data_IF_780553893337
#
_entry.id   IF_780553893337
#
_cell.length_a   1.000
_cell.length_b   1.000
_cell.length_c   1.000
_cell.angle_alpha   90.00
_cell.angle_beta   90.00
_cell.angle_gamma   90.00
#
_symmetry.space_group_name_H-M   'P 1'
#
loop_
_entity.id
_entity.type
_entity.pdbx_description
1 polymer ?
#
# COMPACT_ATOMS: atom_id res chain seq x y z
N UNK A 1 47.81 22.25 55.87
CA UNK A 1 48.10 23.27 55.14
C UNK A 1 47.05 23.92 55.09
N UNK A 2 46.53 24.99 55.36
CA UNK A 2 45.13 26.64 54.47
C UNK A 2 44.64 26.21 54.10
N UNK A 3 43.20 26.31 55.04
CA UNK A 3 42.20 27.24 54.41
C UNK A 3 42.21 28.55 53.85
N UNK A 4 41.62 29.36 52.90
CA UNK A 4 40.20 29.80 52.76
C UNK A 4 39.69 30.47 51.59
N UNK A 5 37.97 30.43 51.70
CA UNK A 5 37.10 31.80 51.27
C UNK A 5 36.67 31.53 49.94
N UNK A 6 35.29 31.65 49.65
CA UNK A 6 34.19 32.36 49.98
C UNK A 6 34.03 33.24 48.88
N UNK A 7 33.14 33.93 48.01
CA UNK A 7 31.53 34.31 48.45
C UNK A 7 30.66 33.99 47.00
N UNK A 8 29.41 34.09 47.36
CA UNK A 8 28.32 34.85 47.06
C UNK A 8 28.49 35.78 45.92
N UNK A 9 27.37 35.64 45.31
CA UNK A 9 26.62 36.99 44.84
C UNK A 9 25.45 36.91 43.31
N UNK A 10 24.16 37.03 44.50
CA UNK A 10 22.57 37.23 43.64
C UNK A 10 22.71 37.99 43.01
N UNK A 11 22.01 37.95 41.05
CA UNK A 11 20.82 39.15 41.41
C UNK A 11 19.78 38.70 40.11
N UNK A 12 18.74 39.46 40.67
CA UNK A 12 17.12 39.15 40.34
C UNK A 12 16.40 40.36 38.92
N UNK A 13 15.48 39.92 38.27
CA UNK A 13 14.69 40.36 38.08
C UNK A 13 15.02 40.89 36.22
N UNK A 14 13.66 40.39 35.70
CA UNK A 14 13.67 41.27 34.36
C UNK A 14 12.30 40.61 33.45
N UNK A 15 11.08 41.31 34.04
CA UNK A 15 9.72 40.77 33.32
C UNK A 15 9.73 41.64 31.87
N UNK A 16 9.30 41.27 31.23
CA UNK A 16 8.59 42.08 30.08
C UNK A 16 7.56 41.39 29.36
N UNK A 17 6.47 42.31 29.04
CA UNK A 17 4.88 41.87 28.87
C UNK A 17 4.71 41.60 27.93
N UNK A 18 3.66 40.71 27.48
CA UNK A 18 2.81 40.56 26.54
C UNK A 18 1.87 41.68 26.19
N UNK A 19 1.66 42.32 24.95
CA UNK A 19 0.33 42.92 24.79
C UNK A 19 0.30 43.43 22.98
N UNK A 20 -0.92 42.89 22.36
CA UNK A 20 -1.49 43.24 21.54
C UNK A 20 -1.11 44.57 20.07
N UNK A 21 -1.99 43.88 18.90
CA UNK A 21 -2.03 44.84 17.63
C UNK A 21 -1.14 44.08 16.55
N UNK A 22 -1.78 43.94 15.69
CA UNK A 22 -2.58 44.38 14.74
C UNK A 22 -2.95 43.31 13.41
N UNK A 23 -4.40 43.17 13.06
CA UNK A 23 -4.55 42.68 11.46
C UNK A 23 -4.17 43.41 10.43
N UNK A 24 -3.36 42.74 9.65
CA UNK A 24 -2.82 43.38 8.40
C UNK A 24 -2.49 42.49 6.96
N UNK A 25 -3.90 42.40 6.29
CA UNK A 25 -3.58 42.00 4.76
C UNK A 25 -2.80 41.10 4.16
N UNK A 26 -3.39 39.94 3.19
CA UNK A 26 -3.42 38.58 2.86
C UNK A 26 -1.93 38.91 1.82
N UNK A 27 -1.66 37.66 1.97
CA UNK A 27 -0.21 37.40 1.04
C UNK A 27 -0.74 36.39 -0.19
N UNK A 28 0.06 36.47 -1.23
CA UNK A 28 -0.43 35.79 -2.56
C UNK A 28 0.17 34.28 -2.00
N UNK A 29 -0.24 33.75 -3.16
CA UNK A 29 -0.01 32.01 -3.33
C UNK A 29 0.68 31.53 -4.10
N UNK A 30 2.18 31.73 -3.54
CA UNK A 30 3.23 31.60 -3.90
C UNK A 30 4.51 31.02 -3.18
N UNK A 31 4.07 30.38 -1.77
CA UNK A 31 5.23 29.60 -0.83
C UNK A 31 4.12 28.53 -0.82
N UNK A 32 4.01 27.42 -1.32
CA UNK A 32 4.48 26.16 -0.35
C UNK A 32 5.65 25.22 -0.53
N UNK A 33 6.29 26.01 0.25
CA UNK A 33 7.71 25.45 0.65
C UNK A 33 7.62 24.49 1.12
N UNK A 34 8.36 23.18 0.74
CA UNK A 34 8.56 22.15 1.21
C UNK A 34 9.62 22.25 2.56
N UNK A 35 8.73 21.82 3.65
CA UNK A 35 9.56 21.96 4.75
C UNK A 35 10.61 21.81 5.26
N UNK A 36 11.54 21.25 4.94
CA UNK A 36 12.96 21.04 5.21
C UNK A 36 14.09 21.56 4.45
N UNK A 37 13.96 22.90 3.85
CA UNK A 37 15.26 23.63 3.43
C UNK A 37 16.14 24.13 3.86
N UNK A 38 16.03 23.78 5.72
CA UNK A 38 16.88 24.42 6.89
C UNK A 38 17.27 23.13 7.41
N UNK A 39 17.30 21.81 7.36
CA UNK A 39 18.00 20.84 7.87
C UNK A 39 19.41 20.82 8.14
N UNK A 40 20.44 20.09 9.17
CA UNK A 40 21.13 19.81 8.66
C UNK A 40 21.58 18.08 8.02
N UNK A 41 22.38 17.92 7.90
CA UNK A 41 22.38 16.75 6.95
C UNK A 41 22.19 15.52 8.05
N UNK A 42 22.19 15.57 9.19
CA UNK A 42 22.02 15.06 10.08
C UNK A 42 20.72 14.77 10.95
N UNK A 43 20.06 16.11 10.41
CA UNK A 43 18.73 16.63 10.98
C UNK A 43 17.74 15.62 9.88
N UNK A 44 18.03 15.80 8.14
CA UNK A 44 17.72 15.10 7.38
C UNK A 44 17.58 13.82 7.32
N UNK A 45 18.30 13.20 7.98
CA UNK A 45 18.20 11.73 8.45
C UNK A 45 17.25 11.18 9.85
N UNK A 46 17.19 12.15 10.55
CA UNK A 46 15.83 11.83 11.36
C UNK A 46 14.68 13.36 11.30
N UNK A 47 14.64 13.23 10.06
CA UNK A 47 13.37 14.12 9.59
C UNK A 47 12.39 12.80 8.94
N UNK A 48 11.24 12.81 8.94
CA UNK A 48 10.16 12.43 8.04
C UNK A 48 9.67 12.80 7.58
N UNK A 49 8.95 12.35 6.12
CA UNK A 49 7.75 12.82 5.46
C UNK A 49 6.60 12.64 5.88
N UNK A 50 6.21 13.75 6.37
CA UNK A 50 4.33 13.60 7.20
C UNK A 50 3.16 13.03 6.01
N UNK A 51 3.13 13.15 5.11
CA UNK A 51 2.58 13.15 3.89
C UNK A 51 2.59 11.86 3.14
N UNK A 52 3.26 10.97 3.42
CA UNK A 52 3.42 9.15 3.75
C UNK A 52 2.31 8.64 4.22
N UNK A 53 1.50 8.08 3.61
CA UNK A 53 0.44 7.39 4.07
C UNK A 53 1.17 5.79 3.68
N UNK A 54 0.69 4.68 5.07
CA UNK A 54 0.58 3.23 4.77
C UNK A 54 -0.39 2.67 4.48
N UNK A 55 -0.55 1.71 3.79
CA UNK A 55 -1.76 1.12 3.35
C UNK A 55 -1.06 -0.60 3.36
N UNK A 56 -2.04 -1.18 4.66
CA UNK A 56 -2.09 -2.79 4.72
C UNK A 56 -3.07 -3.35 3.85
N UNK A 57 -2.44 -4.81 3.20
CA UNK A 57 -2.85 -5.17 2.42
C UNK A 57 -3.24 -6.69 3.03
N UNK A 58 -2.50 -6.40 3.68
CA UNK A 58 -2.02 -8.35 4.56
C UNK A 58 -3.43 -9.35 4.23
N UNK A 59 -4.58 -8.80 4.35
CA UNK A 59 -5.79 -9.42 4.41
C UNK A 59 -6.44 -9.82 2.94
N UNK A 60 -6.56 -9.06 1.94
CA UNK A 60 -6.36 -8.68 0.85
C UNK A 60 -5.91 -9.59 -0.54
N UNK A 61 -4.70 -9.11 -0.06
CA UNK A 61 -3.29 -9.84 -1.46
C UNK A 61 -3.03 -11.49 -0.72
N UNK A 62 -2.74 -11.66 0.63
CA UNK A 62 -2.75 -12.87 1.82
C UNK A 62 -3.60 -13.09 1.09
N UNK A 63 -5.13 -13.05 1.07
CA UNK A 63 -6.39 -14.20 0.70
C UNK A 63 -6.04 -14.65 -0.46
N UNK A 64 -4.89 -14.35 -1.56
CA UNK A 64 -4.82 -15.28 -2.54
C UNK A 64 -4.35 -16.56 -2.79
N UNK A 65 -3.50 -16.49 -0.96
CA UNK A 65 -2.49 -17.60 -0.81
C UNK A 65 -4.01 -18.76 -0.13
N UNK A 66 -4.72 -18.48 0.40
CA UNK A 66 -5.77 -19.35 1.10
C UNK A 66 -7.21 -19.13 0.32
N UNK A 67 -7.52 -19.13 -0.80
CA UNK A 67 -8.94 -18.60 -1.54
C UNK A 67 -9.85 -17.65 -0.57
N UNK A 68 -9.05 -16.52 -0.19
CA UNK A 68 -9.91 -15.54 1.06
C UNK A 68 -10.45 -16.16 2.13
N UNK A 69 -9.83 -17.34 2.74
CA UNK A 69 -10.41 -17.81 4.31
C UNK A 69 -10.25 -17.89 4.71
N UNK A 70 -8.97 -16.31 5.25
CA UNK A 70 -8.75 -16.02 6.65
C UNK A 70 -10.32 -16.42 7.83
N UNK A 71 -9.52 -16.35 8.97
CA UNK A 71 -10.94 -16.35 9.54
C UNK A 71 -11.12 -15.29 10.28
N UNK A 72 -12.37 -14.95 11.47
CA UNK A 72 -13.04 -13.34 11.54
C UNK A 72 -11.59 -13.08 12.55
N UNK A 73 -11.47 -13.79 13.35
CA UNK A 73 -10.01 -13.55 14.71
C UNK A 73 -8.81 -13.24 13.89
N UNK A 74 -8.36 -14.04 12.98
CA UNK A 74 -7.19 -13.52 12.16
C UNK A 74 -7.04 -12.28 11.88
N UNK A 75 -8.56 -11.65 10.97
CA UNK A 75 -8.91 -10.22 10.32
C UNK A 75 -8.74 -9.44 11.24
N UNK A 76 -9.61 -9.45 12.59
CA UNK A 76 -9.67 -8.76 14.14
C UNK A 76 -8.38 -8.89 14.15
N UNK A 77 -7.46 -9.73 14.49
CA UNK A 77 -6.08 -9.07 15.18
C UNK A 77 -5.14 -7.98 14.32
N UNK A 78 -5.37 -8.33 12.48
CA UNK A 78 -4.44 -7.52 11.79
C UNK A 78 -5.23 -6.51 11.80
N UNK A 79 -6.50 -6.24 11.85
CA UNK A 79 -7.52 -4.80 12.24
C UNK A 79 -7.10 -4.24 13.73
N UNK A 80 -6.65 -5.20 14.29
CA UNK A 80 -6.38 -4.33 15.71
C UNK A 80 -4.97 -4.01 15.62
N UNK A 81 -3.63 -4.40 15.15
CA UNK A 81 -2.40 -4.04 14.73
C UNK A 81 -2.23 -2.93 13.91
N UNK A 82 -2.94 -2.61 12.93
CA UNK A 82 -3.24 -1.27 12.31
C UNK A 82 -3.79 -0.57 12.84
N UNK A 83 -4.91 -0.65 13.61
CA UNK A 83 -5.30 0.49 14.80
C UNK A 83 -4.15 0.68 15.46
N UNK A 84 -3.16 -0.14 16.44
CA UNK A 84 -2.61 0.08 17.38
C UNK A 84 -1.15 0.69 16.88
N UNK A 85 -0.62 -0.27 15.48
CA UNK A 85 0.46 0.63 14.91
C UNK A 85 0.84 2.13 14.00
N UNK A 86 -0.66 2.12 14.00
CA UNK A 86 -1.07 4.11 13.39
C UNK A 86 -1.23 4.18 12.03
N UNK A 87 -1.20 3.07 11.57
CA UNK A 87 -1.42 2.77 10.05
C UNK A 87 -2.61 3.30 9.38
N UNK A 88 -2.15 4.11 8.20
CA UNK A 88 -3.62 5.03 7.74
C UNK A 88 -4.69 3.91 7.08
N UNK A 89 -4.25 2.66 6.74
CA UNK A 89 -4.95 2.60 5.44
C UNK A 89 -5.38 0.38 5.70
N UNK A 90 -6.37 0.00 5.74
CA UNK A 90 -5.64 -1.35 5.74
C UNK A 90 -6.98 -1.85 4.77
N UNK A 91 -6.97 -2.45 3.83
CA UNK A 91 -7.20 -3.31 2.63
C UNK A 91 -8.04 -4.80 3.34
N UNK A 92 -9.46 -4.69 3.30
CA UNK A 92 -9.97 -5.78 3.84
C UNK A 92 -10.34 -6.79 3.06
N UNK A 93 -10.30 -6.80 1.62
CA UNK A 93 -10.33 -8.00 0.89
C UNK A 93 -11.26 -7.49 -0.40
N UNK A 94 -11.57 -8.00 -1.59
CA UNK A 94 -12.32 -8.02 -2.60
C UNK A 94 -14.06 -7.84 -2.42
N UNK A 95 -14.41 -6.59 -3.77
CA UNK A 95 -15.85 -6.75 -4.06
C UNK A 95 -15.96 -7.48 -4.90
N UNK A 96 -15.85 -8.37 -4.97
CA UNK A 96 -16.49 -9.95 -6.00
C UNK A 96 -17.74 -10.29 -6.50
N UNK A 97 -18.01 -9.72 -8.02
CA UNK A 97 -19.37 -10.57 -8.05
C UNK A 97 -19.55 -11.98 -7.83
N UNK A 98 -20.93 -12.04 -7.28
CA UNK A 98 -21.54 -13.31 -6.89
C UNK A 98 -22.00 -14.45 -8.02
N UNK A 99 -22.20 -13.56 -9.46
CA UNK A 99 -22.42 -14.41 -10.57
C UNK A 99 -21.50 -14.85 -11.10
N UNK A 100 -19.67 -14.37 -10.73
CA UNK A 100 -18.83 -14.67 -11.28
C UNK A 100 -18.03 -15.78 -10.72
N UNK A 101 -18.06 -15.28 -9.01
CA UNK A 101 -17.49 -16.39 -7.85
C UNK A 101 -18.29 -16.46 -7.13
N UNK A 102 -18.00 -18.48 -6.94
CA UNK A 102 -19.13 -18.98 -6.02
C UNK A 102 -18.75 -18.58 -4.66
N UNK A 103 -19.18 -18.48 -3.90
CA UNK A 103 -18.82 -18.51 -1.93
C UNK A 103 -18.53 -19.48 -1.61
N UNK A 104 -18.92 -20.91 -2.31
CA UNK A 104 -18.45 -22.01 -1.74
C UNK A 104 -16.62 -22.29 -2.33
N UNK A 105 -16.25 -21.64 -3.27
CA UNK A 105 -15.13 -21.97 -4.11
C UNK A 105 -14.49 -21.09 -3.10
N UNK A 106 -14.58 -19.79 -2.87
CA UNK A 106 -13.93 -18.69 -2.31
C UNK A 106 -14.58 -18.21 -0.72
N UNK A 107 -13.46 -17.77 0.38
CA UNK A 107 -14.15 -17.48 1.33
C UNK A 107 -14.40 -16.21 1.69
N UNK A 108 -14.74 -15.57 3.03
CA UNK A 108 -15.72 -14.23 3.03
C UNK A 108 -15.08 -12.95 2.50
N UNK A 109 -13.72 -12.78 2.60
CA UNK A 109 -12.97 -11.70 2.23
C UNK A 109 -13.09 -11.20 0.99
N UNK A 110 -13.43 -12.43 -0.05
CA UNK A 110 -13.12 -12.26 -1.46
C UNK A 110 -14.67 -11.71 -1.68
N UNK A 111 -15.77 -11.40 -1.02
CA UNK A 111 -16.71 -10.57 -1.49
C UNK A 111 -16.84 -9.34 -0.67
N UNK A 112 -16.50 -9.25 1.10
CA UNK A 112 -16.12 -8.82 2.32
C UNK A 112 -17.12 -7.72 2.27
N UNK A 113 -18.22 -7.97 2.49
CA UNK A 113 -20.32 -7.29 2.35
C UNK A 113 -19.86 -6.64 3.76
N UNK A 114 -20.53 -5.68 4.16
CA UNK A 114 -20.70 -4.65 4.83
C UNK A 114 -21.07 -5.26 6.21
N UNK A 115 -21.76 -6.56 6.48
CA UNK A 115 -21.76 -7.25 7.68
C UNK A 115 -20.65 -7.80 8.44
N UNK A 116 -19.68 -8.32 7.51
CA UNK A 116 -18.52 -8.91 7.19
C UNK A 116 -17.73 -8.50 7.93
N UNK A 117 -17.65 -6.75 7.41
CA UNK A 117 -16.31 -5.85 7.80
C UNK A 117 -16.85 -5.25 9.11
N UNK A 118 -18.20 -4.97 9.62
CA UNK A 118 -18.72 -4.75 10.58
C UNK A 118 -18.71 -6.10 11.70
N UNK A 119 -18.48 -7.15 11.19
CA UNK A 119 -18.44 -8.20 12.46
C UNK A 119 -16.66 -7.48 12.62
N UNK A 120 -15.89 -7.39 12.67
CA UNK A 120 -14.43 -6.62 12.25
C UNK A 120 -14.13 -5.20 13.15
N UNK A 121 -14.79 -4.70 12.49
CA UNK A 121 -14.60 -2.93 12.74
C UNK A 121 -15.33 -2.24 13.31
N UNK A 122 -16.93 -3.32 13.89
CA UNK A 122 -18.20 -2.44 14.25
C UNK A 122 -18.22 -0.97 13.01
N UNK A 123 -18.26 0.27 14.25
CA UNK A 123 -18.68 1.30 12.94
C UNK A 123 -17.25 1.93 13.14
N UNK A 124 -16.32 1.43 12.50
CA UNK A 124 -14.69 1.93 12.71
C UNK A 124 -14.57 2.72 13.55
N UNK A 125 -14.64 3.72 14.54
CA UNK A 125 -14.56 4.83 15.57
C UNK A 125 -13.13 4.87 15.65
N UNK A 126 -12.50 4.87 14.85
CA UNK A 126 -10.83 4.96 14.87
C UNK A 126 -9.98 5.65 13.90
N UNK A 127 -8.49 5.97 13.96
CA UNK A 127 -8.09 6.67 13.15
C UNK A 127 -7.26 5.95 11.95
N UNK A 128 -7.47 4.57 11.56
CA UNK A 128 -7.31 3.97 10.94
C UNK A 128 -8.63 3.92 9.41
N UNK A 129 -8.65 3.92 8.29
CA UNK A 129 -9.64 4.09 7.00
C UNK A 129 -9.42 2.75 6.70
N UNK A 130 -10.20 2.07 6.28
CA UNK A 130 -10.77 0.44 5.35
C UNK A 130 -10.73 0.99 4.32
N UNK A 131 -10.29 -0.11 3.14
CA UNK A 131 -10.66 -0.21 2.10
C UNK A 131 -10.77 -1.60 1.09
N UNK A 132 -11.66 -1.59 0.25
CA UNK A 132 -11.49 -2.89 -0.80
C UNK A 132 -11.46 -2.88 -1.97
N UNK A 133 -10.60 -3.82 -2.66
CA UNK A 133 -10.38 -3.74 -4.03
C UNK A 133 -11.82 -4.14 -4.78
N UNK A 134 -11.99 -3.40 -5.89
CA UNK A 134 -12.22 -3.68 -7.10
C UNK A 134 -12.11 -4.07 -8.57
N UNK A 135 -11.95 -5.55 -8.59
CA UNK A 135 -11.74 -5.71 -10.50
C UNK A 135 -12.33 -5.61 -10.73
N UNK A 136 -11.52 -4.50 -12.34
CA UNK A 136 -12.26 -4.43 -13.21
C UNK A 136 -13.06 -5.73 -13.93
N UNK A 137 -14.22 -5.21 -14.54
CA UNK A 137 -15.21 -6.62 -15.09
C UNK A 137 -15.13 -7.68 -14.33
N UNK A 138 -15.07 -7.56 -12.68
CA UNK A 138 -15.17 -8.90 -11.79
C UNK A 138 -15.66 -8.57 -10.57
N UNK A 139 -16.85 -7.38 -10.50
CA UNK A 139 -17.11 -6.56 -9.36
C UNK A 139 -18.23 -6.12 -10.34
N UNK A 140 -19.51 -6.44 -9.18
CA UNK A 140 -21.50 -5.31 -9.42
C UNK A 140 -21.07 -4.33 -8.70
N UNK A 141 -20.25 -3.15 -9.14
CA UNK A 141 -20.23 -2.29 -8.83
C UNK A 141 -21.05 -1.06 -8.36
N UNK A 142 -22.07 -1.36 -8.96
CA UNK A 142 -23.28 -0.51 -8.83
C UNK A 142 -24.29 -1.06 -7.07
N UNK A 143 -24.26 -2.88 -7.36
CA UNK A 143 -24.50 -3.38 -6.40
C UNK A 143 -23.98 -3.32 -5.27
N UNK A 144 -22.96 -3.60 -5.18
CA UNK A 144 -21.45 -4.12 -4.33
C UNK A 144 -20.90 -3.07 -3.06
N UNK A 145 -21.07 -2.19 -4.45
CA UNK A 145 -20.48 -1.02 -3.59
C UNK A 145 -21.74 0.04 -2.99
N UNK A 146 -21.96 -0.21 -1.67
CA UNK A 146 -23.04 0.84 -1.45
C UNK A 146 -23.19 2.50 -1.40
N UNK A 147 -23.68 3.54 -1.17
CA UNK A 147 -23.32 4.88 -0.94
C UNK A 147 -21.97 4.44 0.09
N UNK A 148 -21.34 5.56 0.45
CA UNK A 148 -20.54 6.04 2.12
C UNK A 148 -21.09 5.66 2.87
N UNK A 149 -22.16 6.49 2.57
CA UNK A 149 -22.90 7.35 4.25
C UNK A 149 -23.85 5.61 4.93
N UNK A 150 -23.72 4.53 3.70
CA UNK A 150 -23.60 3.30 4.23
C UNK A 150 -23.24 1.78 4.73
N UNK A 151 -21.72 2.50 4.40
CA UNK A 151 -20.86 1.90 4.19
C UNK A 151 -19.45 1.88 5.16
N UNK A 152 -18.81 1.32 6.13
CA UNK A 152 -17.58 1.51 6.78
C UNK A 152 -16.38 1.73 6.24
N UNK A 153 -16.20 1.33 4.63
CA UNK A 153 -15.61 1.58 3.85
C UNK A 153 -14.87 2.60 3.30
N UNK A 154 -13.67 3.35 3.38
CA UNK A 154 -13.28 4.78 3.06
C UNK A 154 -12.63 4.91 1.80
N UNK A 155 -12.21 3.89 1.50
CA UNK A 155 -11.79 3.90 0.11
C UNK A 155 -11.82 2.96 -0.76
N UNK A 156 -12.36 3.04 -1.90
CA UNK A 156 -12.48 1.73 -3.10
C UNK A 156 -11.36 1.59 -4.18
N UNK A 157 -10.71 0.84 -3.68
CA UNK A 157 -9.61 1.05 -4.71
C UNK A 157 -9.69 -0.28 -6.39
N UNK A 158 -9.60 0.54 -7.70
CA UNK A 158 -9.51 -0.66 -8.89
C UNK A 158 -8.80 -0.83 -9.57
N UNK A 159 -8.45 -1.98 -9.38
CA UNK A 159 -7.34 -3.34 -10.13
C UNK A 159 -7.96 -3.24 -11.18
N UNK A 160 -7.28 -2.98 -12.28
CA UNK A 160 -7.66 -2.99 -13.39
C UNK A 160 -5.77 -3.47 -14.46
N UNK A 161 -5.93 -4.03 -15.85
CA UNK A 161 -5.19 -4.09 -16.87
C UNK A 161 -5.41 -2.88 -18.00
N UNK A 162 -4.31 -2.18 -18.69
CA UNK A 162 -4.04 -1.20 -19.59
C UNK A 162 -5.59 -1.44 -20.23
N UNK A 163 -5.94 -2.46 -21.24
CA UNK A 163 -6.98 -2.69 -21.75
C UNK A 163 -8.00 -2.22 -21.32
N UNK A 164 -8.46 -1.91 -19.72
CA UNK A 164 -9.65 -2.44 -19.03
C UNK A 164 -9.97 -0.68 -19.09
N UNK A 165 -8.95 -0.33 -19.08
CA UNK A 165 -8.80 1.51 -18.44
C UNK A 165 -10.63 1.98 -18.65
N UNK A 166 -11.27 2.24 -19.66
CA UNK A 166 -12.40 2.29 -19.80
C UNK A 166 -13.47 2.05 -18.12
N UNK A 167 -13.64 0.65 -18.41
CA UNK A 167 -14.41 0.12 -17.22
C UNK A 167 -13.66 0.43 -16.05
N UNK A 168 -12.55 0.73 -15.63
CA UNK A 168 -11.77 1.45 -14.43
C UNK A 168 -12.59 3.01 -14.04
N UNK A 169 -12.71 3.21 -15.06
CA UNK A 169 -13.08 4.66 -14.97
C UNK A 169 -14.52 4.97 -14.72
N UNK A 170 -15.42 3.85 -15.33
CA UNK A 170 -16.34 4.02 -14.99
C UNK A 170 -16.90 3.50 -13.55
N UNK A 171 -16.44 2.62 -13.00
CA UNK A 171 -16.10 2.12 -11.31
C UNK A 171 -15.64 2.83 -10.70
N UNK A 172 -14.13 4.12 -10.77
CA UNK A 172 -13.95 5.23 -10.08
C UNK A 172 -14.85 6.11 -9.85
N UNK A 173 -15.76 6.61 -11.15
CA UNK A 173 -16.32 7.62 -11.16
C UNK A 173 -17.93 7.30 -10.45
N UNK A 174 -18.79 5.93 -10.38
CA UNK A 174 -19.73 5.83 -9.56
C UNK A 174 -19.29 5.21 -8.17
N UNK A 175 -18.52 5.12 -7.70
CA UNK A 175 -17.51 4.83 -6.34
C UNK A 175 -17.15 6.73 -5.61
N UNK A 176 -16.53 7.40 -6.83
CA UNK A 176 -16.22 8.79 -6.14
C UNK A 176 -17.68 9.84 -5.92
N UNK A 177 -18.97 9.47 -6.73
CA UNK A 177 -20.13 9.86 -7.13
C UNK A 177 -20.58 9.11 -5.42
N UNK A 178 -20.67 8.28 -4.86
CA UNK A 178 -20.79 8.07 -4.16
C UNK A 178 -20.32 7.95 -2.37
N UNK A 179 -19.15 9.04 -2.66
CA UNK A 179 -18.78 9.78 -1.62
C UNK A 179 -17.20 8.97 -1.01
N UNK A 180 -16.44 7.91 -1.87
CA UNK A 180 -15.46 7.09 -1.89
C UNK A 180 -14.01 7.81 -1.98
N UNK A 181 -13.56 7.77 -1.61
CA UNK A 181 -12.23 8.03 -1.80
C UNK A 181 -11.47 7.00 -2.90
N UNK A 182 -10.81 7.10 -3.89
CA UNK A 182 -10.82 6.09 -4.84
C UNK A 182 -9.26 5.95 -5.27
N UNK A 183 -8.88 4.90 -5.78
CA UNK A 183 -7.54 4.85 -6.74
C UNK A 183 -8.07 3.76 -7.82
N UNK A 184 -6.93 4.35 -8.78
CA UNK A 184 -6.70 3.40 -9.84
C UNK A 184 -5.28 2.81 -9.45
N UNK A 185 -5.45 1.10 -10.00
CA UNK A 185 -3.92 0.33 -9.77
C UNK A 185 -3.51 -0.77 -11.16
N UNK A 186 -2.95 0.18 -11.95
CA UNK A 186 -2.67 -0.38 -12.73
C UNK A 186 -1.65 -1.58 -12.89
N UNK A 187 -2.09 -2.55 -13.42
CA UNK A 187 -1.69 -3.65 -13.02
C UNK A 187 -0.51 -4.26 -14.31
N UNK A 188 -0.05 -4.93 -13.97
CA UNK A 188 1.35 -5.34 -15.25
C UNK A 188 2.04 -4.53 -16.16
N UNK A 189 2.34 -3.36 -15.51
CA UNK A 189 2.80 -2.24 -16.29
C UNK A 189 4.16 -2.43 -17.03
N UNK A 190 4.91 -3.69 -16.17
CA UNK A 190 5.90 -3.93 -17.06
C UNK A 190 6.11 -4.80 -18.39
N UNK A 191 4.77 -5.09 -18.62
CA UNK A 191 4.47 -5.64 -20.20
C UNK A 191 3.88 -4.94 -21.32
N UNK A 192 3.46 -3.43 -20.78
CA UNK A 192 2.29 -2.74 -21.65
C UNK A 192 3.32 -1.81 -22.15
N UNK A 193 3.56 -1.84 -23.71
CA UNK A 193 3.72 -0.84 -24.64
C UNK A 193 3.49 0.90 -24.09
N UNK A 194 4.57 1.44 -24.34
CA UNK A 194 5.07 2.63 -23.80
C UNK A 194 3.76 4.00 -23.80
N UNK A 195 3.26 3.82 -25.19
CA UNK A 195 2.35 4.59 -26.02
C UNK A 195 0.81 4.67 -25.31
N UNK A 196 0.26 3.34 -25.17
CA UNK A 196 -0.64 2.74 -24.14
C UNK A 196 -0.70 3.02 -22.90
N UNK A 197 0.40 3.06 -22.18
CA UNK A 197 0.80 3.63 -20.81
C UNK A 197 0.88 5.20 -20.51
N UNK A 198 1.01 5.60 -21.64
CA UNK A 198 1.36 7.48 -21.78
C UNK A 198 -0.67 7.39 -21.81
N UNK A 199 -1.38 7.33 -23.05
CA UNK A 199 -2.84 7.14 -23.12
C UNK A 199 -3.05 6.73 -21.61
N UNK A 200 -3.35 6.09 -21.36
CA UNK A 200 -3.73 5.59 -19.70
C UNK A 200 -3.65 6.42 -18.98
N UNK A 201 -2.72 6.98 -18.79
CA UNK A 201 -2.11 7.58 -17.40
C UNK A 201 -2.51 9.48 -17.74
N UNK A 202 -2.90 9.81 -19.13
CA UNK A 202 -3.95 11.01 -19.34
C UNK A 202 -5.39 10.73 -19.37
N UNK A 203 -5.58 9.64 -19.35
CA UNK A 203 -6.91 9.22 -19.22
C UNK A 203 -7.17 9.39 -17.38
N UNK A 204 -6.48 8.54 -17.02
CA UNK A 204 -6.33 8.44 -15.57
C UNK A 204 -6.22 9.93 -15.06
N UNK A 205 -5.11 10.81 -15.24
CA UNK A 205 -5.39 12.21 -14.49
C UNK A 205 -6.18 12.85 -14.69
N UNK A 206 -7.15 12.83 -16.06
CA UNK A 206 -8.25 13.44 -16.14
C UNK A 206 -9.64 12.77 -15.33
N UNK A 207 -9.62 11.71 -14.62
CA UNK A 207 -10.34 11.21 -13.63
C UNK A 207 -10.85 11.75 -11.99
N UNK A 208 -11.86 10.97 -11.80
CA UNK A 208 -11.63 11.42 -10.69
C UNK A 208 -11.12 10.93 -9.33
N UNK A 209 -10.23 9.66 -9.93
CA UNK A 209 -9.38 9.00 -8.74
C UNK A 209 -8.23 9.92 -8.05
N UNK A 210 -8.69 9.79 -6.71
CA UNK A 210 -7.41 10.51 -5.70
C UNK A 210 -6.05 9.68 -6.07
N UNK A 211 -6.09 8.57 -5.72
CA UNK A 211 -5.01 8.00 -5.93
C UNK A 211 -4.72 7.29 -7.64
N UNK A 212 -2.85 6.91 -7.89
CA UNK A 212 -2.79 6.37 -9.03
C UNK A 212 -1.48 5.36 -8.52
N UNK A 213 -2.17 4.34 -8.25
CA UNK A 213 -0.66 2.99 -8.19
C UNK A 213 0.05 2.41 -9.26
N UNK A 214 1.28 2.82 -9.15
CA UNK A 214 2.39 2.27 -9.85
C UNK A 214 2.06 0.48 -9.23
N UNK A 215 2.10 -0.39 -9.91
CA UNK A 215 1.58 -1.70 -9.73
C UNK A 215 2.89 -2.89 -9.82
N UNK A 216 4.41 -3.46 -9.25
CA UNK A 216 4.93 -4.22 -9.80
C UNK A 216 4.24 -5.94 -10.02
N UNK A 217 3.27 -5.96 -10.65
CA UNK A 217 2.68 -7.27 -10.20
C UNK A 217 3.18 -8.43 -10.57
N UNK A 218 4.37 -8.47 -10.85
CA UNK A 218 5.20 -9.71 -11.36
C UNK A 218 6.25 -10.10 -10.34
N UNK A 219 6.65 -8.73 -9.38
CA UNK A 219 8.13 -8.63 -8.87
C UNK A 219 9.32 -8.41 -9.40
N UNK A 220 9.09 -7.66 -11.08
CA UNK A 220 9.88 -7.48 -12.15
C UNK A 220 10.75 -7.00 -12.31
N UNK A 221 10.23 -5.69 -11.44
CA UNK A 221 11.09 -4.45 -11.81
C UNK A 221 12.15 -4.83 -10.97
N UNK A 222 13.07 -3.43 -11.49
CA UNK A 222 14.49 -3.40 -11.04
C UNK A 222 14.29 -1.72 -10.56
N UNK A 223 15.06 -1.23 -10.06
CA UNK A 223 15.14 0.23 -9.26
C UNK A 223 15.46 1.35 -10.41
N UNK A 224 15.74 1.16 -11.33
CA UNK A 224 15.95 1.94 -12.77
C UNK A 224 14.52 1.95 -13.59
N UNK A 225 13.43 0.72 -13.44
CA UNK A 225 12.63 0.71 -14.14
C UNK A 225 11.79 1.60 -13.07
N UNK A 226 12.10 1.14 -11.49
CA UNK A 226 10.50 2.24 -11.03
C UNK A 226 11.00 3.53 -11.31
N UNK A 227 12.47 4.19 -11.33
CA UNK A 227 13.00 5.73 -11.70
C UNK A 227 11.71 6.02 -12.75
N UNK A 228 11.91 5.05 -13.69
CA UNK A 228 11.73 5.62 -14.99
C UNK A 228 10.14 5.97 -15.14
N UNK A 229 9.22 4.92 -14.60
CA UNK A 229 8.40 4.71 -14.18
C UNK A 229 7.42 5.55 -13.10
N UNK A 230 8.07 6.07 -12.44
CA UNK A 230 8.04 6.75 -10.60
C UNK A 230 8.11 8.23 -11.83
N UNK A 231 8.73 8.66 -12.44
CA UNK A 231 8.72 10.09 -12.84
C UNK A 231 7.36 10.00 -14.05
N UNK A 232 7.50 9.11 -14.87
CA UNK A 232 6.33 8.98 -16.13
C UNK A 232 5.18 9.22 -15.14
N UNK A 233 4.73 8.60 -14.04
CA UNK A 233 3.39 8.58 -13.24
C UNK A 233 3.23 10.00 -12.44
N UNK A 234 4.54 10.63 -12.07
CA UNK A 234 4.61 11.73 -11.14
C UNK A 234 3.65 13.12 -12.50
N UNK A 235 4.42 12.90 -13.73
CA UNK A 235 4.31 13.96 -14.46
C UNK A 235 2.95 14.07 -15.20
N UNK A 236 2.48 12.79 -14.91
CA UNK A 236 0.73 12.89 -15.54
C UNK A 236 -0.16 13.38 -13.96
N UNK A 237 0.12 12.59 -12.67
CA UNK A 237 -0.24 12.81 -11.52
C UNK A 237 -0.51 14.55 -11.01
N UNK A 238 1.04 15.13 -10.83
CA UNK A 238 1.00 16.06 -10.37
C UNK A 238 0.38 16.97 -10.97
N UNK A 239 -0.08 17.73 -12.16
CA UNK A 239 -0.85 18.75 -12.72
C UNK A 239 -2.27 18.80 -12.28
N UNK A 240 -2.91 17.62 -12.07
CA UNK A 240 -4.47 17.12 -11.68
C UNK A 240 -3.96 16.93 -10.16
N UNK A 241 -3.33 17.45 -9.27
CA UNK A 241 -3.44 17.30 -7.94
C UNK A 241 -3.68 15.36 -7.62
N UNK A 242 -3.07 14.34 -7.99
CA UNK A 242 -3.46 13.05 -8.18
C UNK A 242 -2.19 12.46 -6.88
N UNK A 243 -2.00 11.59 -6.52
CA UNK A 243 -0.84 11.04 -5.43
C UNK A 243 -0.93 9.90 -6.14
N UNK A 244 0.60 9.71 -6.49
CA UNK A 244 0.91 8.48 -6.48
C UNK A 244 1.32 7.76 -5.44
N UNK A 245 1.23 6.15 -5.85
CA UNK A 245 1.23 4.95 -5.09
C UNK A 245 2.19 3.70 -5.79
N UNK A 246 2.49 2.74 -4.40
CA UNK A 246 3.61 2.50 -4.84
C UNK A 246 3.07 0.94 -4.42
N UNK A 247 3.13 -0.60 -4.89
CA UNK A 247 2.85 -2.23 -4.33
C UNK A 247 3.45 -2.83 -5.09
N UNK A 248 4.37 -3.44 -4.56
CA UNK A 248 5.70 -3.83 -4.64
C UNK A 248 5.71 -5.63 -3.92
N UNK A 249 5.85 -6.25 -5.61
CA UNK A 249 6.03 -7.94 -5.15
C UNK A 249 7.34 -8.05 -4.99
N UNK A 250 7.50 -9.52 -4.39
CA UNK A 250 9.01 -9.69 -3.57
C UNK A 250 9.57 -10.88 -4.18
N UNK A 251 9.63 -11.07 -5.56
CA UNK A 251 9.96 -12.06 -6.20
C UNK A 251 11.49 -12.58 -6.22
N UNK A 252 12.35 -11.23 -6.76
CA UNK A 252 13.46 -11.03 -6.81
C UNK A 252 14.20 -10.50 -5.61
N UNK A 253 13.02 -10.30 -4.51
CA UNK A 253 13.78 -9.70 -2.84
C UNK A 253 14.02 -8.34 -3.11
N UNK A 254 13.16 -7.66 -4.15
CA UNK A 254 13.29 -6.25 -4.47
C UNK A 254 12.34 -5.06 -3.94
N UNK A 255 10.96 -5.94 -3.14
CA UNK A 255 9.90 -4.70 -2.86
C UNK A 255 10.17 -3.79 -2.26
N UNK A 256 11.18 -4.29 -1.06
CA UNK A 256 11.09 -2.73 0.09
C UNK A 256 12.32 -2.14 -0.79
N UNK A 257 13.31 -2.47 -1.58
CA UNK A 257 13.90 -1.70 -2.11
C UNK A 257 13.50 -0.18 -2.94
N UNK A 258 12.53 -1.46 -3.90
CA UNK A 258 11.76 -0.75 -4.72
C UNK A 258 10.77 -0.01 -4.68
N UNK A 259 9.93 -0.06 -3.42
CA UNK A 259 9.50 0.96 -2.19
C UNK A 259 9.71 2.15 -1.99
N UNK A 260 11.43 2.30 -1.44
CA UNK A 260 12.17 3.67 -1.12
C UNK A 260 12.35 4.02 -1.92
N UNK A 261 12.76 3.40 -3.59
CA UNK A 261 13.04 3.91 -4.40
C UNK A 261 12.01 4.84 -4.88
N UNK A 262 10.60 4.59 -4.78
CA UNK A 262 9.24 4.95 -4.98
C UNK A 262 9.05 6.25 -4.51
N UNK A 263 9.49 6.14 -2.75
CA UNK A 263 9.24 7.50 -2.10
C UNK A 263 10.19 8.56 -2.58
N UNK A 264 11.28 8.08 -2.83
CA UNK A 264 12.87 9.07 -3.47
C UNK A 264 11.92 9.88 -4.86
N UNK A 265 11.48 8.99 -5.31
CA UNK A 265 10.86 9.98 -6.84
C UNK A 265 8.74 10.26 -6.41
N UNK A 266 9.14 10.25 -5.33
CA UNK A 266 7.67 11.13 -4.73
C UNK A 266 6.36 10.48 -4.60
N UNK A 267 6.39 9.03 -4.56
CA UNK A 267 5.15 8.35 -4.13
C UNK A 267 4.59 8.78 -2.34
N UNK A 268 3.31 8.60 -2.03
CA UNK A 268 2.88 8.79 -0.95
C UNK A 268 2.06 8.34 -0.08
N UNK A 269 1.60 6.89 -1.18
CA UNK A 269 0.62 6.30 -0.33
C UNK A 269 1.52 4.64 -0.15
N UNK A 270 1.44 3.89 0.50
CA UNK A 270 2.73 3.08 0.09
C UNK A 270 1.81 1.20 0.31
N UNK A 271 1.50 0.48 -0.17
CA UNK A 271 1.27 -0.49 -0.08
C UNK A 271 1.96 -1.87 0.41
N UNK A 272 2.29 -2.53 1.64
CA UNK A 272 2.92 -3.56 2.48
C UNK A 272 1.75 -4.37 2.91
N UNK A 273 2.27 -5.54 3.67
CA UNK A 273 1.70 -6.65 4.15
C UNK A 273 2.56 -6.92 5.50
N UNK A 274 1.97 -7.18 6.54
CA UNK A 274 2.63 -7.89 7.60
C UNK A 274 3.44 -9.13 7.38
N UNK A 275 4.91 -9.36 7.44
CA UNK A 275 5.48 -10.14 6.95
C UNK A 275 5.31 -11.13 5.68
N UNK A 276 5.38 -9.49 5.02
CA UNK A 276 5.17 -9.83 3.51
C UNK A 276 4.45 -11.03 2.81
N UNK A 277 2.82 -11.20 3.83
CA UNK A 277 1.89 -11.96 3.42
C UNK A 277 1.21 -11.61 1.90
N UNK A 278 1.28 -12.10 0.54
CA UNK A 278 0.85 -11.74 -0.54
C UNK A 278 1.19 -12.74 -1.09
N UNK A 279 0.92 -13.26 -2.73
CA UNK A 279 0.75 -13.88 -3.80
C UNK A 279 1.98 -14.12 -3.98
N UNK A 280 2.77 -15.44 -4.13
CA UNK A 280 3.77 -15.58 -4.69
C UNK A 280 4.88 -15.82 -3.63
N UNK A 281 5.88 -14.65 -3.53
CA UNK A 281 7.27 -14.22 -3.15
C UNK A 281 6.24 -13.32 -1.72
N UNK A 282 4.97 -12.85 -2.36
CA UNK A 282 4.79 -11.70 -0.98
C UNK A 282 4.80 -10.34 -1.48
N UNK A 283 4.39 -9.55 -0.62
CA UNK A 283 4.72 -8.04 -0.70
C UNK A 283 5.84 -7.47 -0.04
N UNK A 284 6.11 -6.19 0.13
CA UNK A 284 6.51 -5.07 0.52
C UNK A 284 6.77 -5.46 2.11
N UNK A 285 7.79 -5.99 2.81
CA UNK A 285 7.20 -6.29 4.33
C UNK A 285 7.04 -5.08 4.81
N UNK A 286 5.62 -4.83 5.67
CA UNK A 286 5.03 -3.80 6.65
C UNK A 286 6.51 -3.53 7.19
N UNK A 287 7.21 -4.28 8.30
CA UNK A 287 7.67 -3.94 9.67
C UNK A 287 8.49 -3.68 9.32
N UNK A 288 9.66 -4.05 8.07
CA UNK A 288 10.85 -3.06 7.32
C UNK A 288 10.25 -1.49 6.74
N UNK A 289 8.88 -1.36 6.40
CA UNK A 289 8.72 -0.15 5.72
C UNK A 289 8.38 0.81 6.99
N UNK A 290 7.62 0.34 8.06
CA UNK A 290 7.14 1.16 8.86
C UNK A 290 9.05 1.52 10.07
N UNK A 291 9.77 0.70 10.22
CA UNK A 291 10.55 1.17 10.30
C UNK A 291 12.01 2.15 9.64
N UNK A 292 11.50 1.97 8.27
CA UNK A 292 12.40 2.58 7.45
C UNK A 292 11.59 4.25 7.42
N UNK A 293 10.42 4.37 7.46
CA UNK A 293 9.79 5.82 7.26
C UNK A 293 10.21 6.60 8.78
N UNK A 294 10.17 6.45 10.27
CA UNK A 294 10.95 6.98 11.18
C UNK A 294 9.87 7.81 11.18
N UNK A 295 8.77 8.21 10.72
CA UNK A 295 7.73 8.84 11.97
C UNK A 295 7.27 8.30 13.17
N UNK A 296 7.32 8.90 13.82
CA UNK A 296 6.86 8.61 15.69
C UNK A 296 5.44 7.88 15.49
N UNK A 297 4.06 8.27 14.68
CA UNK A 297 2.98 8.06 14.88
C UNK A 297 2.84 6.31 14.40
N UNK A 298 3.92 6.03 13.71
CA UNK A 298 4.05 4.42 13.51
C UNK A 298 4.49 3.77 14.69
N UNK A 299 3.95 2.54 15.15
CA UNK A 299 4.41 1.94 16.33
C UNK A 299 5.17 0.50 15.89
N UNK A 300 5.86 0.40 15.97
CA UNK A 300 6.57 -1.40 15.42
C UNK A 300 5.97 -2.30 16.38
N UNK A 301 5.88 -2.38 17.43
CA UNK A 301 5.55 -3.39 18.74
C UNK A 301 3.75 -3.75 18.56
N UNK A 302 3.26 -3.57 18.18
CA UNK A 302 1.53 -4.27 17.84
C UNK A 302 1.42 -5.37 16.93
N UNK A 303 2.39 -3.91 15.68
CA UNK A 303 2.50 -5.36 14.33
C UNK A 303 3.60 -6.41 15.09
N UNK A 304 5.03 -6.01 15.30
CA UNK A 304 5.40 -7.24 15.29
C UNK A 304 4.41 -8.19 16.25
N UNK A 305 4.21 -8.31 17.27
CA UNK A 305 3.09 -9.22 18.08
C UNK A 305 2.14 -9.83 17.39
N UNK A 306 1.23 -8.90 16.45
CA UNK A 306 0.16 -9.49 15.29
C UNK A 306 1.31 -10.96 14.61
N UNK A 307 2.43 -10.36 13.68
CA UNK A 307 3.27 -11.63 13.15
C UNK A 307 3.86 -12.70 13.98
N UNK A 308 4.08 -11.94 15.19
CA UNK A 308 4.64 -13.86 15.81
C UNK A 308 3.75 -14.27 16.33
N UNK A 309 2.06 -13.85 16.67
CA UNK A 309 0.99 -14.64 17.43
C UNK A 309 0.17 -14.88 16.08
N UNK A 310 -0.14 -14.41 14.99
CA UNK A 310 -0.75 -14.58 13.95
C UNK A 310 -0.14 -14.81 12.63
N UNK A 311 0.31 -14.35 11.81
CA UNK A 311 0.54 -14.30 10.70
C UNK A 311 2.11 -15.06 10.75
N UNK A 312 3.36 -15.29 11.32
CA UNK A 312 4.28 -16.29 11.51
C UNK A 312 3.34 -17.82 11.37
N UNK A 313 3.22 -18.15 12.49
CA UNK A 313 2.55 -19.40 12.36
C UNK A 313 1.48 -20.01 11.02
N UNK A 314 0.84 -18.77 10.74
CA UNK A 314 0.44 -19.67 8.89
C UNK A 314 1.39 -20.06 7.95
N UNK A 315 2.52 -19.32 7.76
CA UNK A 315 3.56 -19.00 6.98
C UNK A 315 3.76 -21.05 6.65
N UNK A 316 3.70 -21.65 7.58
CA UNK A 316 4.17 -22.93 7.09
C UNK A 316 3.26 -23.70 6.18
N UNK A 317 1.93 -22.85 6.17
CA UNK A 317 1.03 -23.93 5.26
C UNK A 317 0.80 -23.20 3.85
N UNK A 318 0.34 -21.37 4.51
CA UNK A 318 0.11 -20.79 2.82
C UNK A 318 1.85 -21.02 2.11
N UNK A 319 3.03 -20.86 2.29
CA UNK A 319 3.96 -21.24 2.12
C UNK A 319 4.57 -19.86 1.05
N UNK A 320 4.40 -18.88 1.36
CA UNK A 320 4.64 -17.58 0.94
C UNK A 320 6.14 -17.07 1.38
N UNK A 321 6.50 -16.03 0.20
CA UNK A 321 8.17 -15.62 0.65
C UNK A 321 8.91 -16.07 -0.48
N UNK A 322 10.29 -15.69 -0.31
CA UNK A 322 11.33 -16.27 -1.45
C UNK A 322 11.36 -17.32 -1.91
N UNK A 323 11.02 -17.70 -3.08
CA UNK A 323 11.08 -19.12 -3.42
C UNK A 323 12.11 -18.83 -4.81
N UNK A 324 12.66 -20.16 -5.28
CA UNK A 324 13.75 -20.04 -6.41
C UNK A 324 12.31 -19.89 -8.28
N UNK A 325 10.97 -20.78 -7.90
CA UNK A 325 10.16 -20.91 -8.75
C UNK A 325 9.79 -19.04 -8.91
N UNK A 326 9.69 -18.57 -7.59
CA UNK A 326 8.79 -17.34 -7.81
C UNK A 326 10.12 -16.25 -8.34
N UNK A 327 11.21 -16.32 -8.10
CA UNK A 327 12.10 -16.13 -8.49
C UNK A 327 12.51 -15.80 -10.02
N UNK A 328 12.48 -17.00 -10.56
CA UNK A 328 12.65 -17.61 -11.91
C UNK A 328 11.29 -16.76 -12.77
N UNK A 329 10.10 -16.88 -11.88
CA UNK A 329 8.53 -15.97 -12.72
C UNK A 329 9.51 -14.57 -12.85
N UNK A 330 9.77 -13.68 -11.76
CA UNK A 330 9.93 -12.74 -11.21
C UNK A 330 11.45 -12.22 -12.48
N UNK A 331 12.03 -12.87 -12.73
CA UNK A 331 13.33 -12.68 -13.93
C UNK A 331 12.31 -12.10 -15.02
N UNK A 332 11.50 -13.62 -15.42
CA UNK A 332 11.32 -13.76 -16.75
C UNK A 332 9.96 -12.76 -16.90
N UNK A 333 9.83 -12.22 -15.65
CA UNK A 333 8.38 -10.61 -15.95
C UNK A 333 7.16 -11.88 -16.72
N UNK A 334 6.79 -12.87 -15.93
CA UNK A 334 5.87 -13.67 -15.85
C UNK A 334 4.68 -13.33 -14.81
N UNK A 335 3.58 -13.65 -14.80
CA UNK A 335 2.59 -14.16 -13.59
C UNK A 335 2.69 -15.16 -12.94
N UNK A 336 3.23 -15.05 -11.55
CA UNK A 336 3.07 -16.08 -10.53
C UNK A 336 2.76 -17.55 -10.56
N UNK A 337 1.61 -17.55 -11.66
CA UNK A 337 0.75 -18.65 -11.05
C UNK A 337 1.36 -20.07 -12.09
N UNK A 338 2.44 -19.88 -12.80
CA UNK A 338 3.15 -21.24 -13.39
C UNK A 338 3.74 -21.54 -11.64
N UNK A 339 4.55 -21.21 -11.14
CA UNK A 339 5.18 -21.10 -10.20
C UNK A 339 4.74 -21.47 -8.99
N UNK A 340 3.24 -20.99 -8.69
CA UNK A 340 2.28 -21.79 -7.82
C UNK A 340 2.17 -23.07 -7.77
N UNK A 341 1.44 -23.27 -9.42
CA UNK A 341 1.20 -24.06 -9.81
C UNK A 341 2.42 -25.60 -9.67
N UNK A 342 3.45 -25.30 -9.92
CA UNK A 342 5.40 -25.94 -10.00
C UNK A 342 4.72 -26.67 -8.68
N UNK A 343 4.77 -25.39 -7.35
CA UNK A 343 5.52 -25.74 -6.09
C UNK A 343 4.19 -26.52 -5.82
N UNK A 344 2.95 -26.73 -6.25
CA UNK A 344 1.90 -27.20 -5.91
C UNK A 344 2.00 -28.89 -6.45
N UNK A 345 2.64 -29.10 -7.59
CA UNK A 345 2.61 -30.24 -8.46
C UNK A 345 3.73 -31.18 -8.06
N UNK A 346 3.71 -32.20 -8.82
CA UNK A 346 4.39 -33.22 -8.59
C UNK A 346 5.87 -33.30 -8.77
N UNK A 347 6.32 -32.68 -10.08
CA UNK A 347 7.86 -31.70 -10.37
C UNK A 347 8.34 -30.83 -9.13
N UNK A 348 7.64 -30.65 -7.95
CA UNK A 348 8.38 -29.65 -6.90
C UNK A 348 9.62 -29.52 -6.68
N UNK A 349 10.90 -28.71 -6.84
CA UNK A 349 11.90 -29.29 -6.68
C UNK A 349 12.97 -29.24 -8.21
N UNK A 350 12.29 -29.68 -9.09
CA UNK A 350 13.09 -29.74 -10.25
C UNK A 350 13.03 -28.06 -10.82
N UNK A 351 14.18 -27.79 -10.29
CA UNK A 351 13.79 -26.38 -10.74
C UNK A 351 14.80 -26.40 -12.06
N UNK A 352 15.39 -27.08 -12.59
CA UNK A 352 15.92 -27.05 -14.01
C UNK A 352 14.88 -27.58 -15.17
N UNK A 353 14.09 -28.41 -14.63
CA UNK A 353 12.88 -28.42 -15.80
C UNK A 353 11.98 -27.32 -15.93
N UNK A 354 12.04 -26.58 -14.74
CA UNK A 354 11.05 -25.83 -14.77
C UNK A 354 11.22 -24.59 -14.92
N UNK A 355 12.33 -24.53 -15.23
CA UNK A 355 13.22 -22.96 -15.90
C UNK A 355 13.33 -23.18 -17.54
N UNK A 356 13.51 -24.47 -18.13
CA UNK A 356 13.36 -24.83 -19.72
C UNK A 356 12.00 -24.68 -19.97
N UNK A 357 10.86 -25.05 -18.81
CA UNK A 357 9.63 -24.98 -19.41
C UNK A 357 9.29 -23.64 -19.41
N UNK A 358 9.57 -22.59 -18.46
CA UNK A 358 9.48 -21.49 -18.72
C UNK A 358 10.06 -20.39 -19.58
N UNK A 359 11.38 -20.97 -20.58
CA UNK A 359 11.92 -20.26 -21.44
C UNK A 359 11.15 -21.25 -22.80
N UNK A 360 10.42 -22.12 -22.49
CA UNK A 360 10.04 -22.95 -24.09
C UNK A 360 8.88 -21.92 -24.02
N UNK A 361 8.07 -21.29 -23.19
CA UNK A 361 6.82 -20.26 -23.51
C UNK A 361 6.99 -18.74 -23.57
N UNK A 362 8.42 -18.72 -23.37
CA UNK A 362 8.83 -17.60 -23.97
C UNK A 362 9.18 -16.73 -25.37
#
# INVERSE_FOLDING_TARGET
MNNPALSDDRKKIGRGNYQNTTLGKGKPVSELKSGNSHLSASGRWVSYRSEIKVLDCTIRDGGLMNEHRFTDDLVKTVYSACVESGIDYMEVGYKADRKIFSKDAFGTWKFSTEDDIRRIAGKNKTGLKLSAMADTERTDYRNDILPKNQSVLDLIRVATYIHQIPGALDIVEDAHDKGYETSINLMSVSTVPEHELDSALELIARSSADYIYLVDSFGSLYSEQVHYLMRKYMKYAQPTGKTVGMHAHNNQQLAFSNTIEAIVHGANILDASMAGLGRGAGNCQMELLLGFLHNPRYKLRPLLKCIQETIEPIRKELLWGFDIPYMLTGLLNQHPRTAIEFNSGPDQGNLVKFFDQLLAEY
#
